data_IF_403378738564
#
_entry.id   IF_403378738564
#
_cell.length_a   1.000
_cell.length_b   1.000
_cell.length_c   1.000
_cell.angle_alpha   90.00
_cell.angle_beta   90.00
_cell.angle_gamma   90.00
#
_symmetry.space_group_name_H-M   'P 1'
#
loop_
_entity.id
_entity.type
_entity.pdbx_description
1 polymer ?
#
# COMPACT_ATOMS: atom_id res chain seq x y z
N UNK A 1 23.14 8.51 -11.15
CA UNK A 1 22.12 9.52 -10.30
C UNK A 1 21.03 8.68 -10.60
N UNK A 2 20.28 8.77 -9.43
CA UNK A 2 19.09 8.52 -9.24
C UNK A 2 18.15 9.77 -9.81
N UNK A 3 17.07 9.72 -10.57
CA UNK A 3 16.58 11.09 -11.06
C UNK A 3 15.95 11.05 -9.91
N UNK A 4 16.03 12.21 -9.14
CA UNK A 4 15.40 12.49 -7.83
C UNK A 4 13.71 13.27 -8.50
N UNK A 5 13.00 12.18 -9.20
CA UNK A 5 12.00 12.52 -9.42
C UNK A 5 10.53 13.15 -8.20
N UNK A 6 10.13 13.59 -8.12
CA UNK A 6 8.78 13.96 -6.98
C UNK A 6 7.90 13.04 -7.87
N UNK A 7 6.82 12.55 -6.10
CA UNK A 7 5.62 11.69 -6.61
C UNK A 7 4.79 11.76 -8.08
N UNK A 8 4.40 13.00 -7.77
CA UNK A 8 3.55 13.48 -9.47
C UNK A 8 4.48 13.12 -10.73
N UNK A 9 6.09 13.69 -10.22
CA UNK A 9 5.95 13.58 -12.09
C UNK A 9 6.86 11.87 -12.30
N UNK A 10 7.08 10.94 -11.13
CA UNK A 10 7.63 9.89 -11.41
C UNK A 10 6.35 9.57 -11.90
N UNK A 11 4.79 9.41 -11.85
CA UNK A 11 3.29 9.16 -11.67
C UNK A 11 3.74 9.38 -13.30
N UNK A 12 3.33 10.56 -13.38
CA UNK A 12 3.20 11.53 -14.50
C UNK A 12 4.14 10.38 -15.79
N UNK A 13 5.41 10.17 -15.77
CA UNK A 13 6.38 9.09 -16.69
C UNK A 13 6.06 7.93 -16.72
N UNK A 14 5.30 7.53 -15.85
CA UNK A 14 5.26 5.74 -15.94
C UNK A 14 3.79 5.93 -16.28
N UNK A 15 2.84 6.62 -16.16
CA UNK A 15 1.40 6.58 -17.01
C UNK A 15 1.82 7.11 -18.57
N UNK A 16 2.48 7.96 -18.55
CA UNK A 16 2.66 7.90 -19.99
C UNK A 16 3.56 6.87 -20.81
N UNK A 17 4.33 6.45 -20.27
CA UNK A 17 5.43 5.14 -20.78
C UNK A 17 4.73 4.17 -21.09
N UNK A 18 3.59 4.14 -20.24
CA UNK A 18 3.32 2.43 -20.04
C UNK A 18 2.14 2.37 -20.90
N UNK A 19 0.92 3.47 -20.92
CA UNK A 19 -0.16 3.60 -21.71
C UNK A 19 -0.42 4.35 -22.71
N UNK A 20 -0.81 3.67 -24.11
CA UNK A 20 -1.03 4.29 -25.67
C UNK A 20 -1.60 6.17 -25.49
N UNK A 21 -2.90 5.64 -23.94
CA UNK A 21 -4.27 6.50 -24.04
C UNK A 21 -5.21 6.63 -22.95
N UNK A 22 -5.57 7.59 -22.42
CA UNK A 22 -6.76 7.29 -20.74
C UNK A 22 -7.28 6.08 -20.57
N UNK A 23 -7.88 6.12 -22.25
CA UNK A 23 -9.00 4.64 -22.21
C UNK A 23 -8.24 3.03 -21.86
N UNK A 24 -6.88 2.84 -22.53
CA UNK A 24 -5.98 1.88 -21.99
C UNK A 24 -5.65 1.94 -20.58
N UNK A 25 -5.43 3.15 -19.73
CA UNK A 25 -5.11 3.48 -18.49
C UNK A 25 -5.93 3.05 -17.44
N UNK A 26 -6.95 3.45 -17.81
CA UNK A 26 -8.71 3.35 -17.04
C UNK A 26 -9.01 1.88 -17.09
N UNK A 27 -9.15 1.09 -18.21
CA UNK A 27 -9.06 0.10 -18.45
C UNK A 27 -8.18 -1.15 -17.29
N UNK A 28 -6.74 -0.51 -17.08
CA UNK A 28 -5.82 -1.61 -16.68
C UNK A 28 -5.82 -1.12 -14.66
N UNK A 29 -7.01 0.02 -14.48
CA UNK A 29 -7.04 0.49 -13.19
C UNK A 29 -8.26 0.15 -12.97
N UNK A 30 -9.13 -0.42 -13.31
CA UNK A 30 -10.45 -1.34 -13.49
C UNK A 30 -9.97 -2.71 -13.04
N UNK A 31 -9.35 -3.41 -14.20
CA UNK A 31 -8.93 -4.35 -14.09
C UNK A 31 -8.35 -4.51 -12.43
N UNK A 32 -7.10 -3.73 -11.79
CA UNK A 32 -6.58 -3.94 -10.58
C UNK A 32 -7.45 -3.75 -9.54
N UNK A 33 -8.37 -2.63 -9.65
CA UNK A 33 -9.74 -2.32 -8.62
C UNK A 33 -10.18 -3.73 -8.28
N UNK A 34 -10.45 -4.45 -9.38
CA UNK A 34 -11.14 -5.85 -8.72
C UNK A 34 -10.42 -6.72 -8.27
N UNK A 35 -8.92 -6.94 -7.92
CA UNK A 35 -7.92 -7.66 -7.90
C UNK A 35 -7.86 -7.50 -5.84
N UNK A 36 -8.21 -5.77 -5.25
CA UNK A 36 -8.08 -5.50 -4.39
C UNK A 36 -9.65 -5.93 -3.22
N UNK A 37 -9.38 -6.77 -3.38
CA UNK A 37 -10.31 -7.46 -2.44
C UNK A 37 -10.04 -8.70 -1.47
N UNK A 38 -11.18 -8.87 -0.51
CA UNK A 38 -10.58 -10.47 0.66
C UNK A 38 -11.33 -11.32 0.24
N UNK A 39 -11.06 -12.10 0.36
CA UNK A 39 -11.08 -13.87 -0.18
C UNK A 39 -11.39 -14.13 -1.34
N UNK A 40 -10.91 -13.14 -2.67
CA UNK A 40 -11.41 -12.75 -3.74
C UNK A 40 -10.49 -13.38 -4.83
N UNK A 41 -9.39 -13.26 -4.10
CA UNK A 41 -8.26 -13.95 -5.53
C UNK A 41 -7.09 -14.79 -4.68
N UNK A 42 -6.40 -14.73 -5.02
CA UNK A 42 -4.89 -15.27 -4.18
C UNK A 42 -3.78 -14.57 -3.56
N UNK A 43 -3.15 -14.99 -2.94
CA UNK A 43 -2.29 -14.03 -2.26
C UNK A 43 -1.40 -12.98 -2.83
N UNK A 44 -0.93 -14.49 -4.43
CA UNK A 44 0.13 -13.54 -5.41
C UNK A 44 -0.37 -12.37 -6.25
N UNK A 45 -1.65 -12.76 -6.53
CA UNK A 45 -2.58 -11.71 -7.27
C UNK A 45 -3.46 -10.91 -6.43
N UNK A 46 -3.78 -10.40 -5.32
CA UNK A 46 -3.51 -9.36 -4.63
C UNK A 46 -2.83 -8.50 -4.12
N UNK A 47 -1.08 -9.21 -3.91
CA UNK A 47 -0.24 -8.49 -3.51
C UNK A 47 0.26 -8.47 -4.84
N UNK A 48 0.09 -8.31 -6.06
CA UNK A 48 1.02 -7.81 -7.07
C UNK A 48 -0.38 -6.37 -7.72
N UNK A 49 -1.57 -6.60 -7.03
CA UNK A 49 -2.31 -5.91 -7.59
C UNK A 49 -2.16 -4.70 -6.54
N UNK A 50 -1.38 -4.76 -5.04
CA UNK A 50 -0.45 -3.92 -3.97
C UNK A 50 0.38 -2.84 -4.92
N UNK A 51 1.53 -4.26 -5.31
CA UNK A 51 2.45 -3.83 -5.91
C UNK A 51 1.99 -2.49 -6.95
N UNK A 52 1.35 -3.06 -8.03
CA UNK A 52 0.78 -2.30 -9.14
C UNK A 52 -0.08 -0.67 -8.81
N UNK A 53 -0.75 -0.60 -7.62
CA UNK A 53 -1.46 0.41 -7.27
C UNK A 53 -0.37 1.61 -6.23
N UNK A 54 0.94 1.07 -6.06
CA UNK A 54 1.97 1.79 -5.01
C UNK A 54 2.86 2.42 -6.53
N UNK A 55 2.78 1.64 -8.02
CA UNK A 55 3.30 2.51 -8.90
C UNK A 55 2.67 3.28 -9.82
N UNK A 56 1.20 2.72 -9.12
CA UNK A 56 0.05 3.94 -10.55
C UNK A 56 -0.75 5.43 -9.14
N UNK A 57 0.01 5.43 -7.75
CA UNK A 57 0.16 6.34 -7.37
C UNK A 57 1.68 6.94 -7.23
N UNK A 58 2.56 6.86 -8.09
CA UNK A 58 3.70 7.64 -7.97
C UNK A 58 5.11 6.85 -6.88
N UNK A 59 5.02 5.60 -6.10
CA UNK A 59 5.94 5.27 -5.40
C UNK A 59 6.61 4.14 -6.37
N UNK A 60 7.69 4.13 -5.21
CA UNK A 60 8.80 3.13 -5.91
C UNK A 60 8.18 1.71 -5.55
N UNK A 61 7.61 1.23 -6.13
CA UNK A 61 6.61 -0.43 -5.20
C UNK A 61 7.82 -1.47 -6.03
N UNK A 62 7.74 -2.30 -5.04
CA UNK A 62 8.45 -3.59 -5.33
C UNK A 62 8.33 -4.48 -4.44
N UNK A 63 7.77 -5.89 -4.55
CA UNK A 63 7.83 -7.35 -3.68
C UNK A 63 8.87 -7.86 -2.97
N UNK A 64 9.78 -7.67 -2.22
CA UNK A 64 11.04 -8.15 -1.50
C UNK A 64 10.94 -9.61 -1.46
N UNK A 65 9.73 -10.30 -0.78
CA UNK A 65 9.41 -11.65 -0.79
C UNK A 65 10.00 -12.49 -1.98
N UNK A 66 8.84 -11.53 -2.57
CA UNK A 66 9.19 -12.80 -3.96
C UNK A 66 10.42 -12.72 -5.12
N UNK A 67 10.85 -11.30 -4.89
CA UNK A 67 12.34 -10.87 -5.61
C UNK A 67 13.27 -11.77 -4.63
N UNK A 68 13.44 -11.47 -3.62
CA UNK A 68 14.66 -11.81 -2.64
C UNK A 68 14.57 -13.08 -1.86
N UNK A 69 13.16 -13.75 -1.57
CA UNK A 69 13.04 -14.89 -0.73
C UNK A 69 12.88 -14.40 0.43
N UNK A 70 12.75 -12.75 1.24
CA UNK A 70 12.77 -12.21 2.11
C UNK A 70 12.08 -11.34 2.17
N UNK A 71 11.97 -10.32 3.23
CA UNK A 71 11.34 -9.11 3.04
C UNK A 71 9.58 -9.13 3.31
N UNK A 72 9.39 -7.47 3.33
CA UNK A 72 7.35 -8.04 3.19
C UNK A 72 7.35 -7.91 1.84
N UNK A 73 5.77 -8.87 2.12
CA UNK A 73 5.33 -8.67 0.68
C UNK A 73 4.86 -7.56 0.04
N UNK A 74 5.02 -6.37 0.23
CA UNK A 74 5.38 -5.05 -0.24
C UNK A 74 5.88 -4.36 0.20
N UNK A 75 6.60 -3.43 -0.51
CA UNK A 75 7.56 -2.37 -0.29
C UNK A 75 7.12 -0.93 -0.99
N UNK A 76 6.66 -0.17 -0.49
CA UNK A 76 6.63 0.98 -1.00
C UNK A 76 7.42 2.36 -0.83
N UNK A 77 8.46 2.83 -1.73
CA UNK A 77 9.42 3.78 -1.22
C UNK A 77 9.38 5.31 -1.57
N UNK A 78 9.69 6.33 -0.96
CA UNK A 78 8.94 7.78 -1.39
C UNK A 78 10.50 8.13 -1.28
N UNK A 79 10.77 9.43 -2.08
CA UNK A 79 11.79 10.21 -2.32
C UNK A 79 11.67 11.60 -0.42
N UNK A 80 10.20 11.70 -0.15
CA UNK A 80 9.65 12.23 1.01
C UNK A 80 10.49 11.56 2.17
N UNK A 81 10.49 10.86 2.05
CA UNK A 81 11.13 9.94 3.50
C UNK A 81 10.19 9.01 4.13
N UNK A 82 9.05 8.90 3.59
CA UNK A 82 7.97 8.20 3.84
C UNK A 82 7.71 6.68 3.13
N UNK A 83 7.98 6.14 3.67
CA UNK A 83 7.89 4.70 3.28
C UNK A 83 6.96 3.77 3.69
N UNK A 84 6.32 2.60 3.76
CA UNK A 84 5.43 1.78 3.82
C UNK A 84 6.24 0.23 3.71
N UNK A 85 6.14 -0.49 4.55
CA UNK A 85 6.45 -1.94 4.65
C UNK A 85 4.86 -2.72 5.09
N UNK A 86 4.64 -3.31 4.64
CA UNK A 86 3.04 -3.84 3.82
C UNK A 86 3.35 -5.24 3.58
N UNK A 87 2.59 -6.03 4.72
CA UNK A 87 2.09 -7.50 4.96
C UNK A 87 1.03 -7.90 4.60
N UNK A 88 0.52 -8.79 3.34
CA UNK A 88 -0.95 -8.65 2.93
C UNK A 88 -1.31 -10.31 3.57
N UNK A 89 -2.67 -10.05 4.46
CA UNK A 89 -3.58 -10.86 4.57
C UNK A 89 -4.87 -11.20 4.05
N UNK A 90 -5.27 -10.71 2.80
CA UNK A 90 -6.33 -11.09 1.86
C UNK A 90 -6.71 -12.60 2.15
N UNK A 91 -6.20 -13.73 2.58
CA UNK A 91 -7.18 -14.76 2.66
C UNK A 91 -7.58 -15.07 4.17
N UNK A 92 -7.48 -14.20 5.25
CA UNK A 92 -7.40 -14.19 6.32
C UNK A 92 -8.98 -14.34 6.10
N UNK A 93 -9.57 -15.39 7.43
CA UNK A 93 -11.18 -15.08 7.69
C UNK A 93 -11.04 -15.10 9.10
N UNK A 94 -10.23 -14.53 9.74
CA UNK A 94 -9.91 -15.03 11.16
C UNK A 94 -10.70 -13.72 11.89
N UNK A 95 -11.22 -13.55 12.99
CA UNK A 95 -12.29 -12.30 13.93
C UNK A 95 -10.60 -11.90 14.42
N UNK A 96 -9.39 -12.33 14.14
CA UNK A 96 -8.09 -11.45 15.22
C UNK A 96 -7.27 -11.40 14.11
N UNK A 97 -6.31 -10.79 14.69
CA UNK A 97 -4.55 -10.81 13.72
C UNK A 97 -4.05 -11.64 14.45
N UNK A 98 -3.21 -13.20 14.10
CA UNK A 98 -2.98 -14.11 14.44
C UNK A 98 -0.97 -13.56 15.22
N UNK A 99 -0.73 -14.36 16.80
CA UNK A 99 0.50 -13.43 16.55
C UNK A 99 2.15 -14.52 15.75
N UNK A 100 1.25 -15.25 14.15
CA UNK A 100 1.87 -15.44 13.34
C UNK A 100 1.95 -14.21 12.60
N UNK A 101 1.03 -14.19 12.18
CA UNK A 101 0.88 -12.49 11.39
C UNK A 101 2.08 -11.21 11.97
N UNK A 102 1.67 -11.35 13.11
CA UNK A 102 1.99 -10.32 13.94
C UNK A 102 3.76 -10.16 13.53
N UNK A 103 4.17 -11.25 13.86
CA UNK A 103 5.56 -12.11 13.55
C UNK A 103 5.82 -11.78 12.12
N UNK A 104 5.62 -12.31 11.52
CA UNK A 104 6.00 -11.99 10.06
C UNK A 104 6.39 -10.17 9.45
N UNK A 105 4.74 -9.55 10.03
CA UNK A 105 5.18 -8.17 10.04
C UNK A 105 6.31 -7.43 10.78
N UNK A 106 6.33 -7.61 11.89
CA UNK A 106 7.62 -7.58 12.82
C UNK A 106 8.84 -7.98 12.28
N UNK A 107 9.29 -9.14 12.01
CA UNK A 107 10.20 -9.45 10.96
C UNK A 107 11.17 -8.73 9.74
N UNK A 108 9.24 -8.62 8.86
CA UNK A 108 9.78 -7.48 7.68
C UNK A 108 10.14 -5.82 7.72
N UNK A 109 9.39 -5.17 9.36
CA UNK A 109 10.02 -3.99 9.97
C UNK A 109 11.88 -4.36 10.32
N UNK A 110 12.16 -5.51 10.90
CA UNK A 110 13.43 -5.20 11.03
C UNK A 110 14.39 -5.89 9.68
N UNK A 111 13.59 -6.23 8.93
CA UNK A 111 14.49 -6.55 7.84
C UNK A 111 14.70 -5.33 6.65
N UNK A 112 13.52 -4.21 7.03
CA UNK A 112 14.12 -2.61 6.20
C UNK A 112 14.69 -2.10 7.13
N UNK A 113 14.69 -1.77 8.38
CA UNK A 113 15.72 -1.61 8.62
C UNK A 113 17.37 -1.87 8.79
N UNK A 114 17.65 -3.46 8.30
CA UNK A 114 18.84 -3.84 8.11
C UNK A 114 18.93 -3.74 6.82
N UNK A 115 18.48 -3.22 5.44
CA UNK A 115 18.86 -2.99 4.33
C UNK A 115 18.59 -1.64 4.05
N UNK A 116 17.91 -0.26 4.63
CA UNK A 116 17.97 1.20 4.52
C UNK A 116 18.60 2.03 5.76
N UNK A 117 19.20 3.02 5.30
CA UNK A 117 19.47 4.03 6.34
C UNK A 117 18.32 4.24 7.61
N UNK A 118 19.02 4.00 8.82
CA UNK A 118 18.51 4.25 10.04
C UNK A 118 17.81 5.61 10.00
N UNK A 119 18.06 6.78 9.02
CA UNK A 119 17.33 8.00 9.02
C UNK A 119 16.06 7.42 8.45
N UNK A 120 15.76 6.28 7.23
CA UNK A 120 14.79 6.65 7.09
C UNK A 120 13.64 6.26 7.25
N UNK A 121 12.50 6.77 7.59
CA UNK A 121 11.18 6.45 8.27
C UNK A 121 10.08 5.76 7.25
N UNK A 122 9.58 4.15 8.20
CA UNK A 122 8.85 3.35 7.60
C UNK A 122 7.42 3.64 8.79
N UNK A 123 6.08 2.83 7.60
CA UNK A 123 5.14 2.72 8.82
C UNK A 123 4.80 1.58 8.24
N UNK A 124 4.59 0.09 8.97
CA UNK A 124 4.06 -0.91 8.80
C UNK A 124 2.58 -1.16 8.72
N UNK A 125 2.30 -1.84 7.59
CA UNK A 125 1.29 -1.71 7.32
C UNK A 125 0.71 -3.59 7.59
N UNK A 126 -0.26 -3.86 8.41
CA UNK A 126 -1.36 -5.36 7.72
C UNK A 126 -2.18 -4.71 7.14
N UNK A 127 -2.33 -5.60 6.08
CA UNK A 127 -3.89 -5.57 5.13
C UNK A 127 -4.58 -7.27 5.60
N UNK A 128 -5.74 -6.58 6.65
CA UNK A 128 -6.40 -8.00 7.50
C UNK A 128 -7.73 -7.30 7.45
N UNK A 129 -8.67 -8.35 7.43
CA UNK A 129 -9.65 -7.96 7.43
C UNK A 129 -10.35 -7.52 9.20
N UNK A 130 -9.47 -8.15 10.35
CA UNK A 130 -9.73 -7.64 11.40
C UNK A 130 -8.63 -6.35 11.61
N UNK A 131 -9.05 -5.34 12.55
CA UNK A 131 -8.11 -4.69 12.94
C UNK A 131 -7.83 -4.78 15.01
N UNK A 132 -8.06 -5.87 14.69
CA UNK A 132 -7.45 -6.50 16.64
C UNK A 132 -6.80 -7.70 16.36
N UNK A 133 -5.79 -7.70 17.34
CA UNK A 133 -4.44 -8.67 17.37
C UNK A 133 -5.13 -9.64 18.82
N UNK A 134 -4.68 -11.09 18.50
CA UNK A 134 -4.96 -11.94 19.28
C UNK A 134 -4.37 -11.45 21.08
N UNK A 135 -4.37 -11.82 21.93
CA UNK A 135 -3.70 -11.62 23.63
C UNK A 135 -2.07 -11.99 23.23
N UNK A 136 -1.96 -13.14 22.61
CA UNK A 136 -0.91 -13.52 22.70
C UNK A 136 0.39 -13.43 21.45
N UNK A 137 -0.52 -11.96 20.51
CA UNK A 137 1.15 -11.30 19.91
C UNK A 137 1.56 -10.28 20.23
N UNK A 138 2.51 -9.85 19.84
CA UNK A 138 3.26 -8.72 20.06
C UNK A 138 3.50 -7.57 18.99
N UNK A 139 2.59 -7.08 18.88
CA UNK A 139 2.62 -5.80 17.98
C UNK A 139 3.59 -4.58 17.72
N UNK A 140 4.28 -4.31 16.95
CA UNK A 140 5.23 -3.33 16.82
C UNK A 140 4.23 -1.77 17.23
N UNK A 141 4.13 -0.80 17.86
CA UNK A 141 3.60 0.08 18.51
C UNK A 141 3.16 0.59 17.14
N UNK A 142 3.75 0.82 16.28
CA UNK A 142 3.73 2.00 14.60
C UNK A 142 2.94 1.13 13.51
N UNK A 143 2.33 -0.06 13.74
CA UNK A 143 1.47 -0.63 13.05
C UNK A 143 0.39 -0.19 12.75
N UNK A 144 -0.32 0.06 11.16
CA UNK A 144 -1.34 0.28 11.24
C UNK A 144 -2.33 -0.91 10.19
N UNK A 145 -3.28 -0.76 10.43
CA UNK A 145 -4.51 -1.65 9.93
C UNK A 145 -5.24 -0.99 8.65
N UNK A 146 -5.24 -1.91 7.44
CA UNK A 146 -5.96 -1.96 6.29
C UNK A 146 -6.89 -3.07 6.41
N UNK A 147 -8.27 -2.67 6.94
CA UNK A 147 -9.15 -3.76 6.68
C UNK A 147 -10.28 -3.82 4.95
N UNK A 148 -11.13 -4.06 5.64
CA UNK A 148 -12.05 -4.05 4.63
C UNK A 148 -12.68 -2.92 4.06
N UNK A 149 -12.99 -2.10 4.80
CA UNK A 149 -13.52 -0.78 5.21
C UNK A 149 -12.56 0.15 4.35
N UNK A 150 -11.31 -0.22 4.90
CA UNK A 150 -10.27 1.27 4.23
C UNK A 150 -9.79 0.64 3.01
N UNK A 151 -9.83 -0.72 2.71
CA UNK A 151 -9.38 -1.02 1.33
C UNK A 151 -10.42 -1.05 0.69
N UNK A 152 -11.94 -0.66 0.65
CA UNK A 152 -12.95 0.03 -0.20
C UNK A 152 -13.01 1.15 -0.39
N UNK A 153 -12.65 2.02 0.56
CA UNK A 153 -12.35 3.32 0.42
C UNK A 153 -11.06 3.82 -0.29
N UNK A 154 -9.86 2.98 -0.77
CA UNK A 154 -8.71 3.04 -1.12
C UNK A 154 -9.06 2.93 -2.55
N UNK A 155 -9.94 1.59 -2.72
CA UNK A 155 -10.30 1.36 -4.13
C UNK A 155 -11.55 2.24 -5.34
N UNK A 156 -12.15 2.99 -4.13
CA UNK A 156 -12.87 4.03 -4.32
C UNK A 156 -12.52 4.99 -4.76
N UNK A 157 -11.84 6.00 -4.31
CA UNK A 157 -10.64 6.99 -3.73
C UNK A 157 -9.47 6.86 -5.52
N UNK A 158 -8.88 5.62 -5.49
CA UNK A 158 -8.13 5.65 -6.68
C UNK A 158 -8.85 5.39 -8.27
N UNK A 159 -10.56 4.84 -8.21
CA UNK A 159 -11.20 4.79 -8.85
C UNK A 159 -11.45 6.10 -9.11
N UNK A 160 -11.50 7.02 -8.27
CA UNK A 160 -11.83 8.67 -8.73
C UNK A 160 -10.92 9.76 -9.30
N UNK A 161 -9.28 9.35 -8.71
CA UNK A 161 -8.38 9.65 -8.59
C UNK A 161 -7.73 9.49 -10.24
N UNK A 162 -8.05 8.57 -10.29
CA UNK A 162 -7.57 7.92 -11.89
C UNK A 162 -8.42 8.07 -12.46
N UNK A 163 -10.04 8.55 -12.94
CA UNK A 163 -10.60 9.19 -13.77
C UNK A 163 -10.68 10.78 -13.77
N UNK A 164 -9.74 11.78 -12.57
CA UNK A 164 -9.97 12.67 -12.84
C UNK A 164 -8.22 13.27 -13.72
N UNK A 165 -6.84 12.29 -13.11
CA UNK A 165 -5.93 12.74 -13.90
C UNK A 165 -6.13 12.28 -15.56
N UNK A 166 -6.94 10.94 -15.92
CA UNK A 166 -6.98 10.61 -17.29
C UNK A 166 -7.70 11.71 -17.91
N UNK A 167 -8.88 12.85 -17.32
CA UNK A 167 -9.42 13.75 -18.03
C UNK A 167 -8.54 14.82 -18.25
N UNK A 168 -7.79 15.20 -17.22
CA UNK A 168 -6.76 16.17 -17.78
C UNK A 168 -5.65 15.80 -18.81
N UNK A 169 -5.53 14.49 -19.24
CA UNK A 169 -5.02 13.93 -20.21
C UNK A 169 -3.22 14.35 -19.41
N UNK A 170 -3.47 13.48 -18.24
CA UNK A 170 -2.36 13.74 -17.46
C UNK A 170 -1.40 14.66 -16.98
N UNK A 171 -2.25 15.51 -16.80
CA UNK A 171 -1.58 17.33 -16.27
C UNK A 171 -0.55 16.92 -15.51
N UNK A 172 0.22 17.59 -15.04
CA UNK A 172 1.55 17.45 -13.80
C UNK A 172 0.30 17.93 -12.89
N UNK A 173 -0.20 19.56 -13.01
CA UNK A 173 -0.86 20.02 -11.93
C UNK A 173 -1.96 19.59 -11.32
N UNK A 174 -2.75 18.72 -12.28
CA UNK A 174 -3.66 17.89 -11.66
C UNK A 174 -3.07 16.39 -10.98
N UNK A 175 -2.09 15.74 -11.58
CA UNK A 175 -1.82 14.68 -10.70
C UNK A 175 -1.29 15.25 -9.57
N UNK A 176 -0.73 16.64 -8.84
CA UNK A 176 -0.50 16.60 -8.17
C UNK A 176 -1.40 17.39 -7.10
N UNK A 177 -2.13 18.16 -7.74
CA UNK A 177 -3.84 18.15 -7.17
C UNK A 177 -4.00 16.99 -6.18
N UNK A 178 -4.67 15.99 -7.21
CA UNK A 178 -5.21 14.88 -7.12
C UNK A 178 -4.62 13.87 -5.96
N UNK A 179 -3.15 13.77 -6.42
CA UNK A 179 -2.50 13.30 -5.01
C UNK A 179 -2.43 13.74 -3.68
N UNK A 180 -3.26 14.76 -3.60
CA UNK A 180 -3.46 15.79 -2.23
C UNK A 180 -4.49 15.34 -2.19
N UNK A 181 -5.80 15.49 -2.95
CA UNK A 181 -7.16 15.86 -2.51
C UNK A 181 -7.59 14.28 -2.37
N UNK A 182 -6.85 13.43 -2.67
CA UNK A 182 -7.43 11.75 -2.48
C UNK A 182 -6.36 11.48 -1.56
N UNK A 183 -5.91 11.53 -1.06
CA UNK A 183 -4.51 11.55 0.30
C UNK A 183 -3.91 10.40 -0.38
N UNK A 184 -3.49 10.42 -1.84
CA UNK A 184 -2.21 9.46 -2.04
C UNK A 184 -0.88 9.73 -1.96
N UNK A 185 -0.79 11.62 -1.03
CA UNK A 185 0.87 12.06 -1.08
C UNK A 185 1.33 11.27 0.24
N UNK A 186 2.64 10.80 0.45
CA UNK A 186 2.50 9.55 1.60
C UNK A 186 2.81 10.38 2.61
N UNK A 187 2.25 11.83 2.78
CA UNK A 187 2.44 12.42 4.64
C UNK A 187 0.84 11.93 5.07
N UNK A 188 -0.23 11.93 3.73
CA UNK A 188 -1.26 11.45 4.35
C UNK A 188 -1.90 10.66 4.37
N UNK A 189 -1.01 9.38 3.39
CA UNK A 189 -1.91 8.40 3.05
C UNK A 189 -2.65 7.03 4.22
N UNK A 190 -1.41 7.39 5.59
CA UNK A 190 -1.40 6.21 6.22
C UNK A 190 -2.19 6.45 7.43
N UNK A 191 -2.45 8.14 7.42
CA UNK A 191 -3.47 8.56 8.21
C UNK A 191 -5.14 8.12 7.77
N UNK A 192 -5.15 8.67 6.64
CA UNK A 192 -6.51 8.62 5.85
C UNK A 192 -6.80 6.61 5.32
N UNK A 193 -6.20 6.10 4.81
CA UNK A 193 -6.63 4.94 4.72
C UNK A 193 -6.17 3.67 5.86
N UNK A 194 -6.04 3.69 6.72
CA UNK A 194 -5.59 2.92 7.94
C UNK A 194 -6.21 2.96 9.31
N UNK A 195 -6.72 2.09 9.86
CA UNK A 195 -6.90 2.51 11.74
C UNK A 195 -5.74 2.07 12.32
N UNK A 196 -5.66 2.65 13.56
CA UNK A 196 -4.93 1.70 15.15
C UNK A 196 -5.40 0.43 15.14
N UNK A 197 -4.66 -0.23 15.21
CA UNK A 197 -5.02 -1.58 15.77
C UNK A 197 -5.58 -1.84 17.47
N UNK A 198 -6.00 -2.58 17.83
CA UNK A 198 -6.36 -3.02 19.45
C UNK A 198 -5.88 -4.32 19.67
N UNK A 199 -5.89 -4.93 20.72
CA UNK A 199 -5.49 -6.11 21.39
C UNK A 199 -6.35 -6.33 22.37
N UNK A 200 -6.73 -8.02 21.70
CA UNK A 200 -7.68 -8.52 22.79
C UNK A 200 -7.22 -8.49 24.27
N UNK A 201 -7.81 -8.38 25.16
CA UNK A 201 -8.06 -8.77 26.39
C UNK A 201 -8.99 -9.94 26.94
N UNK A 202 -8.10 -11.06 27.25
CA UNK A 202 -8.47 -11.74 28.20
C UNK A 202 -9.28 -11.15 29.61
N UNK A 203 -10.85 -11.08 29.61
CA UNK A 203 -11.55 -10.89 30.22
C UNK A 203 -11.17 -11.93 31.74
N UNK A 204 -10.75 -11.27 32.45
CA UNK A 204 -10.37 -12.02 34.06
C UNK A 204 -11.51 -12.68 34.66
#
# INVERSE_FOLDING_TARGET
>A
EINKLNQSQRLKEYITGKYTNANNFLLAVNDMITKLKFNDVSSDVFEQAIEDLGIHIGLISQRPENIFGKGPDNLWLSYSNYNFVIECKNEAISSAISKRYCNQLNGSIEWFKTQYDAHLQMTPIMIHPSTTFENAASPNKDIKIINEEKLDLLRRQFKSFSEEIAKSNFDITAIDKGLRAYNFNTQSFSDYYTFKFTIVHKSR
#
